data_IF_802013801777
#
_entry.id   IF_802013801777
#
_cell.length_a   1.000
_cell.length_b   1.000
_cell.length_c   1.000
_cell.angle_alpha   90.00
_cell.angle_beta   90.00
_cell.angle_gamma   90.00
#
_symmetry.space_group_name_H-M   'P 1'
#
loop_
_entity.id
_entity.type
_entity.pdbx_description
1 polymer ?
#
# COMPACT_ATOMS: atom_id res chain seq x y z
N UNK A 1 1.97 -13.71 -19.11
CA UNK A 1 1.01 -13.14 -17.94
C UNK A 1 -0.33 -12.77 -18.72
N UNK A 2 -1.42 -13.11 -17.80
CA UNK A 2 -2.96 -12.91 -18.41
C UNK A 2 -3.30 -11.48 -17.23
N UNK A 3 -3.51 -10.37 -18.51
CA UNK A 3 -3.86 -8.82 -18.47
C UNK A 3 -4.95 -8.75 -17.44
N UNK A 4 -6.36 -9.72 -17.67
CA UNK A 4 -7.36 -9.47 -17.20
C UNK A 4 -7.64 -10.53 -16.21
N UNK A 5 -8.59 -10.26 -15.25
CA UNK A 5 -9.38 -10.78 -13.65
C UNK A 5 -10.50 -11.88 -14.91
N UNK A 6 -10.41 -12.75 -13.94
CA UNK A 6 -11.88 -14.03 -13.88
C UNK A 6 -13.38 -13.05 -13.93
N UNK A 7 -13.26 -11.85 -13.70
CA UNK A 7 -14.22 -10.93 -14.02
C UNK A 7 -14.08 -9.96 -15.40
N UNK A 8 -13.22 -10.28 -16.04
CA UNK A 8 -12.90 -9.82 -17.39
C UNK A 8 -12.45 -7.94 -17.26
N UNK A 9 -12.53 -7.22 -15.87
CA UNK A 9 -11.58 -6.44 -15.15
C UNK A 9 -9.83 -6.65 -15.05
N UNK A 10 -9.51 -5.35 -15.20
CA UNK A 10 -7.54 -5.28 -14.97
C UNK A 10 -7.51 -6.63 -13.45
N UNK A 11 -6.09 -7.01 -13.63
CA UNK A 11 -5.56 -7.16 -12.15
C UNK A 11 -5.23 -6.78 -11.13
N UNK A 12 -5.37 -6.56 -10.03
CA UNK A 12 -4.79 -5.72 -9.11
C UNK A 12 -3.54 -4.75 -9.25
N UNK A 13 -2.40 -5.43 -9.73
CA UNK A 13 -0.97 -4.87 -9.88
C UNK A 13 -0.72 -4.28 -11.23
N UNK A 14 -1.88 -4.35 -12.77
CA UNK A 14 -2.14 -4.19 -13.89
C UNK A 14 -1.04 -2.68 -14.13
N UNK A 15 -1.29 -1.80 -13.45
CA UNK A 15 -0.72 -0.56 -13.23
C UNK A 15 0.28 -0.59 -13.30
N UNK A 16 1.16 -1.38 -12.26
CA UNK A 16 2.50 -1.25 -11.68
C UNK A 16 3.28 -1.72 -12.63
N UNK A 17 2.53 -3.07 -13.49
CA UNK A 17 3.43 -3.67 -14.52
C UNK A 17 3.25 -2.83 -15.91
N UNK A 18 1.83 -2.53 -16.02
CA UNK A 18 2.39 -1.47 -17.61
C UNK A 18 3.58 0.03 -16.64
N UNK A 19 3.45 -0.28 -15.89
CA UNK A 19 4.73 1.03 -16.24
C UNK A 19 6.05 0.68 -16.15
N UNK A 20 5.92 -0.57 -15.48
CA UNK A 20 7.33 -2.03 -15.88
C UNK A 20 7.72 -1.80 -17.27
N UNK A 21 6.37 -2.38 -18.29
CA UNK A 21 6.53 -2.45 -19.62
C UNK A 21 6.88 -1.40 -20.22
N UNK A 22 6.46 -0.21 -19.73
CA UNK A 22 6.55 1.34 -20.40
C UNK A 22 7.86 1.55 -20.07
N UNK A 23 8.84 1.35 -19.16
CA UNK A 23 9.95 1.92 -18.93
C UNK A 23 11.03 0.60 -19.83
N UNK A 24 10.63 -0.83 -19.83
CA UNK A 24 11.66 -1.51 -20.13
C UNK A 24 11.58 -1.41 -22.28
N UNK A 25 10.30 -0.71 -22.17
CA UNK A 25 10.04 -0.79 -24.21
C UNK A 25 10.22 0.78 -24.51
N UNK A 26 10.63 1.87 -23.63
CA UNK A 26 11.28 3.04 -24.11
C UNK A 26 12.35 3.33 -24.96
N UNK A 27 12.38 3.56 -25.84
CA UNK A 27 13.05 4.39 -26.56
C UNK A 27 14.39 4.70 -25.78
N UNK A 28 14.13 6.13 -24.69
CA UNK A 28 15.15 6.24 -23.83
C UNK A 28 16.16 5.54 -23.02
N UNK A 29 15.48 4.22 -22.79
CA UNK A 29 16.00 3.05 -21.92
C UNK A 29 17.31 2.49 -22.48
N UNK A 30 18.39 2.98 -21.88
CA UNK A 30 19.78 1.93 -22.21
C UNK A 30 20.10 0.82 -21.69
N UNK A 31 19.40 0.66 -20.26
CA UNK A 31 19.74 -0.31 -19.81
C UNK A 31 18.48 -0.64 -18.78
N UNK A 32 18.39 -2.14 -18.72
CA UNK A 32 17.07 -2.48 -17.79
C UNK A 32 17.21 -2.51 -16.37
N UNK A 33 18.75 -2.09 -15.99
CA UNK A 33 18.65 -1.65 -14.75
C UNK A 33 18.10 -0.36 -13.91
N UNK A 34 17.81 0.44 -15.11
CA UNK A 34 16.93 2.29 -15.18
C UNK A 34 15.78 1.45 -14.90
N UNK A 35 15.42 0.40 -14.74
CA UNK A 35 13.71 0.40 -14.65
C UNK A 35 13.70 -1.00 -13.54
N UNK A 36 15.12 -0.62 -12.38
CA UNK A 36 15.03 -1.16 -10.87
C UNK A 36 13.78 -0.64 -10.38
N UNK A 37 13.40 0.67 -9.91
CA UNK A 37 12.42 1.49 -9.47
C UNK A 37 11.05 0.89 -9.64
N UNK A 38 10.42 0.40 -10.90
CA UNK A 38 8.94 0.63 -10.95
C UNK A 38 8.98 -1.12 -10.67
N UNK A 39 10.34 -1.53 -11.14
CA UNK A 39 9.96 -3.34 -11.20
C UNK A 39 9.73 -3.35 -9.45
N UNK A 40 10.43 -2.78 -8.99
CA UNK A 40 10.43 -2.82 -7.13
C UNK A 40 8.99 -2.39 -6.59
N UNK A 41 8.31 -1.82 -7.08
CA UNK A 41 6.85 -1.37 -7.08
C UNK A 41 6.28 -2.33 -7.23
N UNK A 42 5.95 -2.85 -8.85
CA UNK A 42 5.43 -4.09 -8.91
C UNK A 42 5.53 -5.33 -7.94
N UNK A 43 6.80 -5.60 -7.94
CA UNK A 43 7.27 -6.56 -6.95
C UNK A 43 6.21 -6.48 -5.51
N UNK A 44 6.50 -5.19 -5.34
CA UNK A 44 5.93 -4.42 -3.64
C UNK A 44 4.37 -4.94 -3.85
N UNK A 45 3.63 -4.30 -5.01
CA UNK A 45 2.19 -4.90 -5.36
C UNK A 45 1.63 -6.24 -5.29
N UNK A 46 2.60 -7.10 -6.12
CA UNK A 46 1.98 -8.99 -5.79
C UNK A 46 2.41 -8.92 -4.36
N UNK A 47 3.22 -8.63 -3.44
CA UNK A 47 3.72 -9.35 -2.28
C UNK A 47 3.68 -8.79 -0.83
N UNK A 48 3.40 -7.15 -1.46
CA UNK A 48 3.02 -6.45 0.52
C UNK A 48 4.14 -6.52 1.35
N UNK A 49 5.72 -7.18 0.99
CA UNK A 49 6.81 -7.25 1.72
C UNK A 49 6.80 -5.99 3.49
N UNK A 50 7.31 -4.50 2.04
CA UNK A 50 7.58 -3.67 2.75
C UNK A 50 5.95 -2.92 3.39
N UNK A 51 5.04 -3.32 3.17
CA UNK A 51 3.54 -3.08 4.10
C UNK A 51 3.60 -3.95 4.98
N UNK A 52 3.49 -4.91 4.73
CA UNK A 52 3.38 -5.70 6.34
C UNK A 52 4.37 -5.31 7.13
N UNK A 53 5.97 -5.12 6.84
CA UNK A 53 7.10 -4.77 7.87
C UNK A 53 6.42 -3.57 8.30
N UNK A 54 6.17 -2.47 7.92
CA UNK A 54 5.29 -1.48 8.21
C UNK A 54 4.38 -1.54 9.13
N UNK A 55 3.55 -2.11 9.15
CA UNK A 55 2.04 -2.64 9.78
C UNK A 55 2.58 -2.92 11.08
N UNK A 56 3.93 -4.06 11.16
CA UNK A 56 4.60 -4.92 12.26
C UNK A 56 4.95 -3.99 12.79
N UNK A 57 5.63 -3.12 12.46
CA UNK A 57 6.39 -1.94 13.20
C UNK A 57 5.51 -0.78 13.97
N UNK A 58 4.82 -0.92 13.40
CA UNK A 58 3.43 0.40 13.89
C UNK A 58 2.68 -0.31 14.39
N UNK A 59 2.36 -1.78 14.38
CA UNK A 59 1.71 -2.25 15.94
C UNK A 59 2.32 -2.40 16.90
N UNK A 60 3.73 -2.69 16.85
CA UNK A 60 4.63 -2.59 17.96
C UNK A 60 4.50 -1.68 18.27
N UNK A 61 4.73 -0.16 18.14
CA UNK A 61 4.89 0.73 18.81
C UNK A 61 3.07 1.18 19.45
N UNK A 62 2.66 0.86 19.17
CA UNK A 62 0.86 1.40 19.13
C UNK A 62 1.01 0.23 20.68
N UNK A 63 1.15 -1.01 20.62
CA UNK A 63 1.66 -2.14 21.97
C UNK A 63 2.43 -1.01 23.43
N UNK A 64 3.41 -0.68 22.87
CA UNK A 64 4.72 -0.39 23.83
C UNK A 64 3.89 1.18 24.09
N UNK A 65 2.91 2.00 23.19
CA UNK A 65 2.51 3.19 24.07
C UNK A 65 1.43 3.36 24.70
N UNK A 66 0.83 1.89 24.70
CA UNK A 66 -1.00 1.20 26.01
C UNK A 66 0.29 1.39 26.91
N UNK A 67 0.97 0.70 27.14
CA UNK A 67 1.84 -0.42 27.97
C UNK A 67 2.63 1.40 28.72
N UNK A 68 2.95 2.19 28.25
CA UNK A 68 3.56 3.35 28.77
C UNK A 68 2.79 4.56 28.91
N UNK A 69 1.54 4.23 28.15
CA UNK A 69 0.82 5.39 28.50
C UNK A 69 1.39 6.99 27.67
N UNK A 70 2.46 6.45 27.38
CA UNK A 70 2.94 7.81 26.56
C UNK A 70 2.75 7.49 24.66
N UNK A 71 2.26 8.37 23.97
CA UNK A 71 1.60 8.74 22.53
C UNK A 71 0.52 8.55 22.37
N UNK A 72 0.45 7.90 21.06
CA UNK A 72 -0.60 7.59 20.63
C UNK A 72 -1.09 6.41 20.56
N UNK A 73 -2.50 5.95 21.51
CA UNK A 73 -3.44 4.81 21.26
C UNK A 73 -4.21 4.03 19.97
N UNK A 74 -3.70 2.79 19.99
CA UNK A 74 -5.08 2.33 18.58
C UNK A 74 -6.24 2.79 19.40
N UNK A 75 -6.63 2.88 20.64
CA UNK A 75 -8.43 3.27 20.97
C UNK A 75 -8.33 4.65 20.42
N UNK A 76 -7.88 5.46 20.73
CA UNK A 76 -7.32 6.82 20.18
C UNK A 76 -7.44 7.30 18.76
N UNK A 77 -6.47 6.42 17.60
CA UNK A 77 -6.73 6.27 16.40
C UNK A 77 -8.11 5.30 16.10
N UNK A 78 -8.73 4.77 16.72
CA UNK A 78 -10.02 4.22 16.00
C UNK A 78 -10.95 5.13 16.67
N UNK A 79 -11.09 5.68 17.20
CA UNK A 79 -12.20 7.32 17.79
C UNK A 79 -12.09 8.18 16.72
N UNK A 80 -10.58 8.45 16.70
CA UNK A 80 -10.41 9.42 15.39
C UNK A 80 -10.72 9.43 14.41
N UNK A 81 -10.64 7.91 14.01
CA UNK A 81 -10.90 7.13 12.62
C UNK A 81 -12.47 7.86 12.65
N UNK A 82 -13.25 7.04 13.47
CA UNK A 82 -14.98 7.12 13.73
C UNK A 82 -15.84 8.53 14.03
N UNK A 83 -14.74 9.21 14.44
CA UNK A 83 -15.07 10.74 14.17
C UNK A 83 -14.80 11.20 12.76
N UNK A 84 -14.18 11.07 11.84
CA UNK A 84 -14.03 11.54 10.52
C UNK A 84 -15.29 11.19 9.59
N UNK A 85 -15.19 9.49 10.28
CA UNK A 85 -16.72 8.75 9.44
C UNK A 85 -17.60 9.62 9.54
N UNK A 86 -18.36 9.74 10.50
CA UNK A 86 -19.13 10.59 12.01
C UNK A 86 -19.28 12.28 10.63
N UNK A 87 -18.69 13.18 10.44
CA UNK A 87 -18.17 14.26 10.22
C UNK A 87 -18.54 14.36 8.42
N UNK A 88 -18.15 12.91 7.75
CA UNK A 88 -18.55 12.54 6.47
C UNK A 88 -19.98 12.55 5.95
N UNK A 89 -20.99 11.82 7.71
CA UNK A 89 -21.89 11.50 7.16
C UNK A 89 -22.49 10.10 6.78
N UNK A 90 -20.73 9.43 6.38
CA UNK A 90 -21.13 7.74 6.36
C UNK A 90 -21.37 7.10 7.15
N UNK A 91 -21.38 7.74 8.47
CA UNK A 91 -22.24 6.78 9.71
C UNK A 91 -23.30 7.51 10.50
N UNK A 92 -24.32 7.11 10.87
CA UNK A 92 -25.04 8.37 11.47
C UNK A 92 -24.10 8.29 13.55
N UNK A 93 -24.42 8.94 14.09
CA UNK A 93 -24.43 9.24 15.73
C UNK A 93 -24.83 8.31 16.79
#
# INVERSE_FOLDING_TARGET
>A
MQPYSRSGGTRRCFYEFQTVVACYTSADTVSKKECIPPFEDYFECLHGYKERERTRLMLQQLKHNEETKSGVTAQQLFKSSGAVYENLDLVQK
#
